data_IF_730595532979
#
_entry.id   IF_730595532979
#
_cell.length_a   1.000
_cell.length_b   1.000
_cell.length_c   1.000
_cell.angle_alpha   90.00
_cell.angle_beta   90.00
_cell.angle_gamma   90.00
#
_symmetry.space_group_name_H-M   'P 1'
#
loop_
_entity.id
_entity.type
_entity.pdbx_description
1 polymer ?
#
# COMPACT_ATOMS: atom_id res chain seq x y z
N UNK A 1 -5.85 23.54 5.83
CA UNK A 1 -5.55 24.71 5.21
C UNK A 1 -5.84 24.61 3.60
N UNK A 2 -6.49 25.50 2.73
CA UNK A 2 -6.24 25.36 1.48
C UNK A 2 -5.60 26.36 0.88
N UNK A 3 -4.73 25.73 -0.22
CA UNK A 3 -3.75 26.89 -1.10
C UNK A 3 -4.65 27.29 -2.47
N UNK A 4 -4.57 27.74 -2.79
CA UNK A 4 -4.98 28.13 -4.43
C UNK A 4 -3.99 27.85 -4.95
N UNK A 5 -4.05 27.43 -5.98
CA UNK A 5 -3.11 27.17 -7.39
C UNK A 5 -3.79 26.88 -8.80
N UNK A 6 -3.09 27.24 -9.77
CA UNK A 6 -3.99 27.11 -11.29
C UNK A 6 -3.12 25.96 -11.51
N UNK A 7 -4.29 25.16 -12.10
CA UNK A 7 -4.00 23.66 -12.77
C UNK A 7 -5.05 23.83 -13.74
N UNK A 8 -4.23 22.98 -14.99
CA UNK A 8 -4.74 22.56 -16.11
C UNK A 8 -4.96 21.12 -15.91
N UNK A 9 -6.48 21.19 -16.79
CA UNK A 9 -6.99 19.65 -16.23
C UNK A 9 -7.61 19.29 -17.61
N UNK A 10 -7.36 18.29 -18.61
CA UNK A 10 -8.61 17.37 -19.44
C UNK A 10 -9.93 17.78 -19.34
N UNK A 11 -10.24 18.43 -20.64
CA UNK A 11 -12.13 18.68 -20.89
C UNK A 11 -12.58 17.26 -20.06
N UNK A 12 -12.01 16.17 -20.33
CA UNK A 12 -13.03 15.03 -20.07
C UNK A 12 -13.12 14.96 -18.18
N UNK A 13 -11.51 15.41 -17.50
CA UNK A 13 -11.53 14.99 -16.17
C UNK A 13 -12.43 16.49 -15.69
N UNK A 14 -12.84 17.39 -16.51
CA UNK A 14 -13.86 18.77 -15.62
C UNK A 14 -14.77 18.44 -15.96
N UNK A 15 -15.17 17.41 -16.56
CA UNK A 15 -16.61 16.90 -17.21
C UNK A 15 -16.83 16.27 -15.94
N UNK A 16 -16.19 15.22 -15.47
CA UNK A 16 -16.30 14.12 -14.37
C UNK A 16 -16.57 14.91 -13.30
N UNK A 17 -15.27 15.85 -13.38
CA UNK A 17 -15.15 16.82 -11.63
C UNK A 17 -17.12 17.72 -11.43
N UNK A 18 -17.32 18.03 -12.62
CA UNK A 18 -18.69 18.75 -12.72
C UNK A 18 -19.93 18.10 -12.11
N UNK A 19 -19.73 16.11 -12.85
CA UNK A 19 -21.22 15.78 -12.64
C UNK A 19 -21.15 15.10 -11.02
N UNK A 20 -20.13 15.04 -10.68
CA UNK A 20 -19.85 14.43 -9.04
C UNK A 20 -19.99 15.45 -7.97
N UNK A 21 -19.39 16.56 -8.20
CA UNK A 21 -19.13 18.02 -7.29
C UNK A 21 -19.47 19.20 -8.09
N UNK A 22 -20.49 18.87 -7.36
CA UNK A 22 -21.91 20.57 -7.65
C UNK A 22 -20.89 21.74 -7.13
N UNK A 23 -21.34 22.72 -7.95
CA UNK A 23 -20.06 24.29 -7.67
C UNK A 23 -19.89 24.51 -6.09
N UNK A 24 -18.94 24.01 -6.32
CA UNK A 24 -17.92 24.63 -4.64
C UNK A 24 -17.10 23.62 -4.15
N UNK A 25 -17.27 21.98 -4.67
CA UNK A 25 -16.78 20.91 -4.13
C UNK A 25 -15.35 20.52 -4.81
N UNK A 26 -14.90 21.08 -5.88
CA UNK A 26 -14.33 20.80 -7.09
C UNK A 26 -12.69 20.13 -5.82
N UNK A 27 -12.76 21.17 -5.30
CA UNK A 27 -11.26 21.48 -4.65
C UNK A 27 -11.25 20.44 -3.59
N UNK A 28 -12.16 19.92 -2.62
CA UNK A 28 -12.42 18.85 -2.18
C UNK A 28 -12.77 17.88 -2.67
N UNK A 29 -12.82 17.43 -3.83
CA UNK A 29 -12.91 16.48 -4.59
C UNK A 29 -11.34 15.96 -5.05
N UNK A 30 -10.88 17.08 -5.60
CA UNK A 30 -9.31 16.81 -6.31
C UNK A 30 -8.31 16.18 -4.76
N UNK A 31 -9.15 17.13 -3.65
CA UNK A 31 -8.06 16.97 -2.41
C UNK A 31 -8.10 15.18 -1.71
N UNK A 32 -9.27 14.59 -1.77
CA UNK A 32 -9.70 13.20 -2.16
C UNK A 32 -9.00 12.33 -3.24
N UNK A 33 -9.10 12.78 -4.31
CA UNK A 33 -8.80 11.66 -5.38
C UNK A 33 -7.20 12.04 -5.40
N UNK A 34 -6.03 13.12 -4.86
CA UNK A 34 -4.67 13.13 -5.26
C UNK A 34 -4.57 12.03 -3.67
N UNK A 35 -5.13 12.22 -2.81
CA UNK A 35 -4.71 11.18 -1.47
C UNK A 35 -5.05 9.95 -1.15
N UNK A 36 -5.86 9.77 -2.49
CA UNK A 36 -6.60 8.23 -2.70
C UNK A 36 -5.49 7.49 -3.84
N UNK A 37 -4.79 7.98 -4.54
CA UNK A 37 -4.05 8.45 -5.71
C UNK A 37 -2.39 7.71 -5.25
N UNK A 38 -2.24 8.48 -3.94
CA UNK A 38 -0.62 8.76 -3.64
C UNK A 38 -0.71 7.49 -2.58
N UNK A 39 -1.49 7.08 -1.97
CA UNK A 39 -1.94 5.90 -0.67
C UNK A 39 -1.92 4.33 -1.50
N UNK A 40 -2.65 4.72 -2.55
CA UNK A 40 -2.98 3.15 -3.43
C UNK A 40 -2.17 3.16 -4.52
N UNK A 41 -0.78 4.05 -4.72
CA UNK A 41 0.67 3.92 -5.40
C UNK A 41 1.67 3.30 -4.23
N UNK A 42 1.30 4.15 -3.17
CA UNK A 42 2.29 3.68 -2.05
C UNK A 42 2.36 1.98 -0.94
N UNK A 43 1.04 1.80 -0.94
CA UNK A 43 0.53 0.48 -0.97
C UNK A 43 1.20 -0.42 -1.88
N UNK A 44 0.62 -0.16 -3.11
CA UNK A 44 1.33 -0.92 -4.41
C UNK A 44 2.97 -0.94 -4.30
N UNK A 45 3.85 -0.17 -4.00
CA UNK A 45 5.14 0.05 -4.22
C UNK A 45 5.42 -0.69 -2.85
N UNK A 46 5.08 -0.99 -1.85
CA UNK A 46 5.20 -1.30 -0.44
C UNK A 46 4.86 -2.92 -0.71
N UNK A 47 4.19 -2.99 -1.49
CA UNK A 47 3.38 -5.04 -1.54
C UNK A 47 5.12 -5.67 -2.57
N UNK A 48 5.21 -5.09 -3.71
CA UNK A 48 6.12 -4.90 -4.46
C UNK A 48 7.61 -5.33 -3.66
N UNK A 49 7.88 -3.95 -3.02
CA UNK A 49 9.42 -4.44 -2.08
C UNK A 49 8.73 -5.55 -0.87
N UNK A 50 8.03 -5.78 -0.32
CA UNK A 50 7.93 -7.07 0.81
C UNK A 50 8.03 -8.20 -0.15
N UNK A 51 7.80 -8.56 -1.69
CA UNK A 51 7.56 -9.41 -2.26
C UNK A 51 9.03 -9.91 -2.55
N UNK A 52 9.89 -8.92 -3.33
CA UNK A 52 11.34 -8.76 -3.58
C UNK A 52 12.22 -9.10 -2.58
N UNK A 53 12.18 -8.75 -1.21
CA UNK A 53 12.86 -8.85 0.35
C UNK A 53 12.40 -10.15 0.25
N UNK A 54 10.64 -10.72 0.33
CA UNK A 54 11.17 -12.39 0.90
C UNK A 54 11.82 -13.08 -0.23
N UNK A 55 12.00 -12.51 -1.65
CA UNK A 55 12.24 -13.58 -3.04
C UNK A 55 13.41 -13.58 -2.60
N UNK A 56 14.24 -12.41 -2.24
CA UNK A 56 15.56 -12.16 -1.55
C UNK A 56 16.26 -13.68 -0.78
N UNK A 57 15.65 -13.22 0.09
CA UNK A 57 16.27 -13.77 1.25
C UNK A 57 15.75 -15.37 1.49
N UNK A 58 14.67 -15.93 0.73
CA UNK A 58 14.23 -17.41 0.32
C UNK A 58 14.89 -18.37 0.77
N UNK A 59 16.49 -18.41 0.57
CA UNK A 59 17.17 -19.18 0.62
C UNK A 59 17.75 -19.28 1.94
N UNK A 60 18.04 -18.18 2.53
CA UNK A 60 18.54 -17.49 3.82
C UNK A 60 17.27 -18.45 4.78
N UNK A 61 16.28 -17.94 4.49
CA UNK A 61 15.14 -17.81 5.77
C UNK A 61 14.59 -19.25 5.83
N UNK A 62 14.68 -19.97 4.49
CA UNK A 62 14.76 -21.62 4.61
C UNK A 62 15.91 -22.43 5.86
N UNK A 63 17.29 -21.93 5.24
CA UNK A 63 18.03 -22.39 5.88
C UNK A 63 18.39 -21.96 7.25
N UNK A 64 17.69 -21.09 8.13
CA UNK A 64 17.35 -20.66 9.12
C UNK A 64 16.51 -21.20 9.97
N UNK A 65 15.01 -21.81 9.52
CA UNK A 65 13.82 -22.74 9.44
C UNK A 65 14.25 -23.85 9.94
N UNK A 66 15.22 -24.55 8.84
CA UNK A 66 16.05 -25.65 8.77
C UNK A 66 16.81 -26.49 10.41
N UNK A 67 17.40 -24.91 10.60
CA UNK A 67 18.98 -25.36 11.54
C UNK A 67 17.49 -25.48 12.69
N UNK A 68 16.51 -24.84 13.11
CA UNK A 68 16.10 -24.38 13.98
C UNK A 68 14.77 -25.53 14.39
N UNK A 69 14.11 -26.05 12.95
CA UNK A 69 13.27 -27.06 13.21
C UNK A 69 13.14 -28.21 14.33
N UNK A 70 13.95 -28.94 14.56
CA UNK A 70 14.19 -29.51 15.77
C UNK A 70 14.41 -29.62 16.93
N UNK A 71 14.52 -27.89 17.69
CA UNK A 71 14.59 -27.39 18.90
C UNK A 71 12.88 -27.00 18.88
N UNK A 72 12.15 -26.28 18.01
CA UNK A 72 10.97 -25.82 18.15
C UNK A 72 9.92 -27.31 18.01
N UNK A 73 10.40 -28.47 17.56
CA UNK A 73 9.25 -29.77 17.75
C UNK A 73 9.62 -29.82 19.11
N UNK A 74 11.12 -30.19 19.70
CA UNK A 74 11.08 -31.09 20.78
C UNK A 74 10.50 -29.84 21.92
N UNK A 75 10.16 -28.27 21.79
CA UNK A 75 9.72 -27.63 22.50
C UNK A 75 8.11 -27.52 23.05
N UNK A 76 7.59 -27.83 21.59
CA UNK A 76 6.10 -28.04 21.56
C UNK A 76 5.10 -29.39 21.90
N UNK A 77 6.38 -29.82 21.92
CA UNK A 77 5.91 -32.02 22.70
C UNK A 77 5.99 -31.97 23.98
N UNK A 78 6.55 -31.20 24.23
CA UNK A 78 6.94 -31.04 26.13
C UNK A 78 5.80 -30.02 26.90
N UNK A 79 5.50 -29.18 25.70
CA UNK A 79 4.64 -28.01 26.22
C UNK A 79 3.17 -29.14 26.41
N UNK A 80 2.77 -29.68 25.94
CA UNK A 80 1.44 -30.75 25.35
C UNK A 80 1.20 -32.06 26.54
N UNK A 81 2.73 -32.14 27.66
CA UNK A 81 2.65 -33.36 28.24
C UNK A 81 2.32 -32.84 30.23
#
# INVERSE_FOLDING_TARGET
MYQRINITLPSETLELLDRIAPKGDRSHLIDLAVKYYINTEAKKNLREKLKQGALRWADRDLGITQDWFNVDEESWQNSDR
#
